data_IF_199112066369
#
_entry.id   IF_199112066369
#
_cell.length_a   1.000
_cell.length_b   1.000
_cell.length_c   1.000
_cell.angle_alpha   90.00
_cell.angle_beta   90.00
_cell.angle_gamma   90.00
#
_symmetry.space_group_name_H-M   'P 1'
#
loop_
_entity.id
_entity.type
_entity.pdbx_description
1 polymer ?
#
# COMPACT_ATOMS: atom_id res chain seq x y z
N UNK A 1 -1.59 0.40 0.25
CA UNK A 1 -0.21 0.27 0.30
C UNK A 1 0.61 0.05 1.38
N UNK A 2 1.55 -1.14 1.76
CA UNK A 2 2.25 -1.09 2.91
C UNK A 2 3.61 -1.44 2.12
N UNK A 3 4.56 -1.21 3.00
CA UNK A 3 5.94 -1.61 2.27
C UNK A 3 6.44 -3.10 3.44
N UNK A 4 6.87 -4.58 3.12
CA UNK A 4 7.47 -5.22 4.32
C UNK A 4 8.43 -4.77 5.16
N UNK A 5 9.39 -3.85 4.78
CA UNK A 5 10.16 -3.43 5.10
C UNK A 5 9.86 -1.80 5.67
N UNK A 6 9.28 -1.10 6.20
CA UNK A 6 8.75 0.24 6.71
C UNK A 6 9.38 -0.18 7.80
N UNK A 7 10.11 1.06 8.22
CA UNK A 7 11.10 1.39 9.40
C UNK A 7 10.26 2.63 9.94
N UNK A 8 9.26 3.17 9.71
CA UNK A 8 8.33 4.29 10.03
C UNK A 8 7.59 3.64 11.39
N UNK A 9 6.88 4.57 12.05
CA UNK A 9 5.69 4.33 12.75
C UNK A 9 4.43 4.26 11.24
N UNK A 10 3.96 2.68 11.56
CA UNK A 10 2.51 2.52 10.44
C UNK A 10 1.63 1.79 11.64
N UNK A 11 0.49 2.19 11.19
CA UNK A 11 -0.41 0.65 11.76
C UNK A 11 -0.89 -0.27 11.08
N UNK A 12 -0.95 -1.83 12.32
CA UNK A 12 -1.70 -2.74 11.24
C UNK A 12 -2.79 -2.37 9.94
N UNK A 13 -2.62 -3.41 9.16
CA UNK A 13 -3.97 -2.89 7.97
C UNK A 13 -5.34 -3.35 8.57
N UNK A 14 -5.50 -4.63 9.13
CA UNK A 14 -6.94 -4.69 9.76
C UNK A 14 -7.38 -3.27 10.59
N UNK A 15 -6.64 -2.71 11.49
CA UNK A 15 -7.28 -1.62 12.19
C UNK A 15 -7.46 -0.54 11.55
N UNK A 16 -7.02 -0.37 10.32
CA UNK A 16 -7.81 0.77 9.57
C UNK A 16 -9.00 0.25 8.56
N UNK A 17 -9.14 -1.11 8.34
CA UNK A 17 -10.09 -1.71 6.94
C UNK A 17 -11.48 -0.87 7.32
N UNK A 18 -11.86 -1.10 8.24
CA UNK A 18 -13.36 0.17 8.72
C UNK A 18 -13.42 0.62 8.23
N UNK A 19 -12.40 1.65 7.96
CA UNK A 19 -12.40 3.25 7.65
C UNK A 19 -12.58 3.29 6.57
N UNK A 20 -12.74 2.26 5.33
CA UNK A 20 -13.42 2.62 3.66
C UNK A 20 -14.88 1.70 3.86
N UNK A 21 -15.60 2.47 3.67
CA UNK A 21 -16.81 2.17 3.43
C UNK A 21 -17.22 1.57 1.75
N UNK A 22 -16.54 2.19 0.89
CA UNK A 22 -16.42 1.60 -0.71
C UNK A 22 -15.82 0.83 -0.88
N UNK A 23 -15.97 0.38 -2.13
CA UNK A 23 -14.78 -0.39 -3.11
C UNK A 23 -13.04 -0.45 -2.43
N UNK A 24 -12.47 -1.40 -1.82
CA UNK A 24 -11.46 -1.10 -1.68
C UNK A 24 -10.46 -2.37 -1.06
N UNK A 25 -9.22 -2.06 -1.58
CA UNK A 25 -8.23 -2.65 -1.58
C UNK A 25 -6.93 -2.60 -0.79
N UNK A 26 -6.32 -3.57 0.11
CA UNK A 26 -5.02 -3.70 0.72
C UNK A 26 -3.96 -4.26 -0.28
N UNK A 27 -2.91 -3.70 -0.44
CA UNK A 27 -1.96 -4.24 -0.82
C UNK A 27 -0.13 -4.18 0.46
N UNK A 28 0.12 -5.13 0.50
CA UNK A 28 1.49 -5.73 1.24
C UNK A 28 2.59 -5.52 -0.60
N UNK A 29 3.22 -4.91 0.23
CA UNK A 29 4.51 -5.03 -1.44
C UNK A 29 5.64 -5.78 -0.67
N UNK A 30 5.71 -6.45 -1.47
CA UNK A 30 7.17 -7.27 -0.96
C UNK A 30 8.68 -7.05 -1.28
N UNK A 31 9.54 -7.61 -0.99
CA UNK A 31 10.72 -7.46 -1.33
C UNK A 31 11.27 -6.59 -0.11
N UNK A 32 12.33 -5.05 -0.75
CA UNK A 32 13.08 -4.24 0.42
C UNK A 32 12.07 -3.06 0.39
N UNK A 33 10.85 -2.87 -0.25
CA UNK A 33 10.10 -1.58 0.19
C UNK A 33 10.04 -0.94 1.42
N UNK A 34 9.94 -0.46 1.75
CA UNK A 34 9.94 0.58 3.08
C UNK A 34 8.88 1.97 3.09
N UNK A 35 9.25 2.92 3.27
CA UNK A 35 8.50 3.98 3.84
C UNK A 35 8.26 4.92 2.43
N UNK A 36 8.71 4.80 1.29
CA UNK A 36 8.89 5.38 0.55
C UNK A 36 8.57 4.53 -0.77
N UNK A 37 7.52 3.82 -1.04
CA UNK A 37 6.92 3.32 -2.43
C UNK A 37 6.91 3.51 -3.57
N UNK A 38 6.77 4.74 -3.57
CA UNK A 38 6.43 5.73 -5.00
C UNK A 38 7.98 5.84 -5.75
N UNK A 39 9.10 5.79 -4.45
CA UNK A 39 10.53 5.87 -4.99
C UNK A 39 11.63 4.39 -5.02
N UNK A 40 10.49 3.50 -4.11
CA UNK A 40 11.56 2.25 -4.13
C UNK A 40 11.12 1.37 -4.71
N UNK A 41 9.24 1.39 -5.03
CA UNK A 41 9.01 0.22 -5.95
C UNK A 41 8.08 0.99 -6.93
N UNK A 42 8.40 2.15 -7.96
CA UNK A 42 7.52 2.80 -8.69
C UNK A 42 6.58 2.04 -9.62
N UNK A 43 7.09 0.87 -10.01
CA UNK A 43 6.17 -0.17 -10.62
C UNK A 43 4.98 -0.35 -10.15
N UNK A 44 5.26 -0.90 -8.73
CA UNK A 44 3.94 -1.85 -7.95
C UNK A 44 3.46 -0.07 -7.65
N UNK A 45 3.92 0.81 -7.55
CA UNK A 45 3.26 2.16 -6.70
C UNK A 45 2.29 2.42 -8.03
N UNK A 46 2.60 2.33 -9.40
CA UNK A 46 2.11 3.38 -10.63
C UNK A 46 0.85 2.12 -11.01
N UNK A 47 0.90 0.86 -10.87
CA UNK A 47 -0.08 -0.61 -11.09
C UNK A 47 -0.80 -0.16 -9.90
N UNK A 48 -0.60 0.25 -8.44
CA UNK A 48 -1.85 0.45 -7.83
C UNK A 48 -2.45 1.73 -8.20
N UNK A 49 -2.15 2.80 -8.72
CA UNK A 49 -3.18 3.64 -9.11
C UNK A 49 -3.73 3.22 -10.22
N UNK A 50 -2.93 2.93 -10.99
CA UNK A 50 -4.44 2.29 -12.38
C UNK A 50 -5.42 1.27 -11.59
N UNK A 51 -4.44 0.63 -11.07
CA UNK A 51 -5.80 -0.27 -10.67
C UNK A 51 -6.82 0.27 -9.35
N UNK A 52 -6.08 0.89 -8.54
CA UNK A 52 -7.20 2.20 -7.77
C UNK A 52 -8.62 2.97 -8.56
N UNK A 53 -7.92 3.44 -10.08
CA UNK A 53 -8.53 4.21 -10.45
C UNK A 53 -9.90 3.18 -11.29
N UNK A 54 -10.18 1.62 -10.88
CA UNK A 54 -10.67 0.48 -11.67
C UNK A 54 -11.21 0.17 -10.90
N UNK A 55 -11.70 0.17 -9.30
CA UNK A 55 -12.37 -0.23 -8.24
C UNK A 55 -13.74 -0.64 -8.78
#
# INVERSE_FOLDING_TARGET
>A
LEGANNGAPHPAPASYRAKFTGKYEHRDLPGAVGHNPPQEDPTAFVQAVVDADRL
#
